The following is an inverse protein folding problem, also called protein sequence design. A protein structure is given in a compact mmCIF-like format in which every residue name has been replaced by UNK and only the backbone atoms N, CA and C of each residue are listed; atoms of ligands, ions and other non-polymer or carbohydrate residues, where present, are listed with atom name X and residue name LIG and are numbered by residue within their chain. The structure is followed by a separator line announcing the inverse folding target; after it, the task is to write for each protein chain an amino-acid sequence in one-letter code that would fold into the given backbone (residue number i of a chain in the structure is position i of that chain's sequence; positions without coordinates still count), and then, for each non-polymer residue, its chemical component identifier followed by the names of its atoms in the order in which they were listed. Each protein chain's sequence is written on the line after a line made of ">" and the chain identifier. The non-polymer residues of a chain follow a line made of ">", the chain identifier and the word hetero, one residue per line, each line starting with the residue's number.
data_IF_975771346544
#
_entry.id   IF_975771346544
#
_cell.length_a   1.000
_cell.length_b   1.000
_cell.length_c   1.000
_cell.angle_alpha   90.00
_cell.angle_beta   90.00
_cell.angle_gamma   90.00
#
_symmetry.space_group_name_H-M   'P 1'
#
loop_
_entity.id
_entity.type
_entity.pdbx_description
1 polymer ?
#
# COMPACT_ATOMS: atom_id res chain seq x y z
N UNK A 1 -63.71 2.69 33.63
CA UNK A 1 -63.15 3.93 33.01
C UNK A 1 -61.70 4.13 33.00
N UNK A 2 -61.22 4.04 34.01
CA UNK A 2 -60.02 4.64 34.15
C UNK A 2 -58.59 3.29 33.73
N UNK A 3 -59.36 2.27 33.25
CA UNK A 3 -58.33 0.82 33.12
C UNK A 3 -58.46 0.89 31.57
N UNK A 4 -59.54 1.34 30.69
CA UNK A 4 -59.48 1.84 29.29
C UNK A 4 -59.08 3.14 28.85
N UNK A 5 -58.52 4.19 29.86
CA UNK A 5 -57.88 5.00 29.51
C UNK A 5 -56.55 4.79 29.21
N UNK A 6 -56.10 3.69 30.07
CA UNK A 6 -54.63 3.38 30.44
C UNK A 6 -54.29 2.45 29.10
N UNK A 7 -55.69 1.53 28.75
CA UNK A 7 -55.32 0.67 27.34
C UNK A 7 -55.15 1.91 26.03
N UNK A 8 -55.99 2.79 26.22
CA UNK A 8 -55.75 3.65 24.86
C UNK A 8 -54.42 4.51 24.89
N UNK A 9 -53.87 5.15 26.52
CA UNK A 9 -52.58 5.46 26.04
C UNK A 9 -51.43 4.75 25.92
N UNK A 10 -51.85 3.07 26.27
CA UNK A 10 -50.53 1.90 26.21
C UNK A 10 -50.61 2.06 24.38
N UNK A 11 -51.39 1.26 23.55
CA UNK A 11 -51.76 1.83 22.14
C UNK A 11 -51.06 3.36 21.86
N UNK A 12 -51.29 4.35 22.07
CA UNK A 12 -50.88 5.64 21.19
C UNK A 12 -49.63 5.33 21.39
N UNK A 13 -48.77 4.68 22.69
CA UNK A 13 -47.53 4.52 22.67
C UNK A 13 -46.67 3.85 22.13
N UNK A 14 -47.45 3.06 21.57
CA UNK A 14 -47.00 1.58 20.62
C UNK A 14 -47.23 2.00 19.61
N UNK A 15 -48.04 3.31 18.69
CA UNK A 15 -48.35 3.58 17.24
C UNK A 15 -47.42 4.27 16.99
N UNK A 16 -46.26 5.20 17.96
CA UNK A 16 -45.18 6.29 17.55
C UNK A 16 -44.21 5.60 17.71
N UNK A 17 -43.86 4.12 17.65
CA UNK A 17 -43.00 3.56 17.70
C UNK A 17 -42.40 2.52 16.19
N UNK A 18 -43.23 3.47 14.88
CA UNK A 18 -42.84 2.67 13.96
C UNK A 18 -42.59 4.08 12.69
N UNK A 19 -41.22 4.68 13.48
CA UNK A 19 -40.28 5.33 12.82
C UNK A 19 -39.90 5.02 11.67
N UNK A 20 -39.85 5.59 10.87
CA UNK A 20 -39.53 5.09 9.42
C UNK A 20 -37.87 5.51 9.39
N UNK A 21 -37.24 4.97 9.64
CA UNK A 21 -35.64 5.11 9.47
C UNK A 21 -35.28 4.89 8.44
N UNK A 22 -35.30 5.54 7.33
CA UNK A 22 -34.81 5.48 6.16
C UNK A 22 -33.64 5.14 5.94
N UNK A 23 -33.47 3.99 5.32
CA UNK A 23 -32.22 2.91 5.30
C UNK A 23 -31.62 3.82 4.42
N UNK A 24 -30.37 4.46 4.94
CA UNK A 24 -28.68 5.16 4.31
C UNK A 24 -28.28 4.00 3.45
N UNK A 25 -28.31 4.53 2.27
CA UNK A 25 -27.78 3.37 0.96
C UNK A 25 -26.30 4.70 0.98
N UNK A 26 -24.88 3.78 0.93
CA UNK A 26 -23.69 4.02 0.30
C UNK A 26 -23.45 3.73 -0.78
N UNK A 27 -22.47 4.69 -1.25
CA UNK A 27 -21.61 4.31 -2.80
C UNK A 27 -20.32 3.68 -1.80
N UNK A 28 -19.42 2.35 -2.49
CA UNK A 28 -18.29 2.20 -1.86
C UNK A 28 -17.42 2.28 -2.76
N UNK A 29 -16.07 2.65 -2.22
CA UNK A 29 -14.81 2.02 -3.09
C UNK A 29 -14.03 1.17 -2.47
N UNK A 30 -13.48 0.05 -2.86
CA UNK A 30 -12.21 0.06 -2.57
C UNK A 30 -11.15 0.00 -2.84
N UNK A 31 -9.96 0.57 -1.95
CA UNK A 31 -8.27 0.73 -2.21
C UNK A 31 -7.47 -0.85 -1.25
N UNK A 32 -7.00 -0.91 -2.87
CA UNK A 32 -6.14 -2.54 -2.48
C UNK A 32 -4.59 -1.45 -2.27
N UNK A 33 -3.92 -2.20 -1.97
CA UNK A 33 -2.09 -2.41 -1.92
C UNK A 33 -1.85 -3.89 -2.10
N UNK A 34 -1.22 -4.37 -3.29
CA UNK A 34 -0.64 -5.59 -2.80
C UNK A 34 0.85 -5.29 -3.53
N UNK A 35 2.06 -6.07 -2.79
CA UNK A 35 3.17 -6.46 -3.21
C UNK A 35 3.10 -7.43 -4.53
N UNK A 36 3.20 -7.17 -5.64
CA UNK A 36 3.47 -8.68 -6.35
C UNK A 36 4.56 -9.44 -6.42
N UNK A 37 5.73 -9.49 -5.29
CA UNK A 37 6.77 -10.18 -5.37
C UNK A 37 7.08 -10.85 -6.71
N UNK A 38 8.32 -9.41 -7.52
CA UNK A 38 9.05 -9.63 -8.36
C UNK A 38 8.10 -9.69 -9.90
N UNK A 39 7.57 -9.02 -10.34
CA UNK A 39 6.75 -8.66 -11.57
C UNK A 39 7.41 -8.53 -12.21
N UNK A 40 8.54 -9.25 -12.74
CA UNK A 40 9.58 -9.10 -14.06
C UNK A 40 8.78 -9.53 -15.27
N UNK A 41 9.21 -8.95 -16.44
CA UNK A 41 8.59 -9.70 -17.67
C UNK A 41 9.98 -10.93 -17.86
N UNK A 42 10.49 -11.70 -19.38
CA UNK A 42 11.02 -12.71 -19.33
C UNK A 42 12.64 -12.33 -19.59
N UNK A 43 12.98 -10.98 -20.45
CA UNK A 43 13.66 -10.43 -21.26
C UNK A 43 14.65 -9.76 -20.12
N UNK A 44 15.95 -10.42 -20.16
CA UNK A 44 17.25 -9.67 -19.07
C UNK A 44 17.32 -8.09 -19.57
N UNK A 45 17.18 -7.25 -18.48
CA UNK A 45 17.54 -5.88 -18.52
C UNK A 45 18.93 -5.46 -17.91
N UNK A 46 19.87 -5.16 -19.26
CA UNK A 46 21.08 -5.00 -19.06
C UNK A 46 21.89 -3.86 -17.68
N UNK A 47 20.70 -3.15 -17.65
CA UNK A 47 20.67 -2.00 -16.45
C UNK A 47 20.43 -2.46 -15.14
N UNK A 48 19.89 -3.33 -15.23
CA UNK A 48 19.38 -3.34 -13.43
C UNK A 48 19.71 -5.01 -13.25
N UNK A 49 19.71 -5.81 -11.78
CA UNK A 49 19.68 -6.66 -11.27
C UNK A 49 18.80 -8.04 -11.31
N UNK A 50 18.06 -7.78 -12.54
CA UNK A 50 17.43 -8.89 -13.03
C UNK A 50 17.52 -10.12 -13.60
N UNK A 51 18.47 -10.41 -13.62
CA UNK A 51 19.05 -12.07 -14.18
C UNK A 51 18.49 -13.21 -13.84
N UNK A 52 17.84 -13.33 -12.46
CA UNK A 52 17.28 -14.28 -11.60
C UNK A 52 16.44 -14.59 -12.19
N UNK A 53 15.38 -13.75 -12.92
CA UNK A 53 14.11 -13.61 -13.61
C UNK A 53 13.98 -13.48 -14.87
N UNK A 54 14.73 -14.52 -15.28
CA UNK A 54 14.85 -14.96 -16.75
C UNK A 54 14.71 -16.49 -17.08
N UNK A 55 14.55 -17.05 -17.81
CA UNK A 55 14.53 -18.22 -18.49
C UNK A 55 15.57 -19.44 -18.05
N UNK A 56 16.98 -18.66 -18.28
CA UNK A 56 18.32 -19.31 -17.38
C UNK A 56 19.06 -19.24 -16.44
N UNK A 57 17.68 -17.94 -15.61
CA UNK A 57 18.18 -17.78 -14.41
C UNK A 57 17.90 -18.15 -13.09
N UNK A 58 18.12 -18.35 -12.09
CA UNK A 58 17.73 -19.39 -10.68
C UNK A 58 16.05 -19.36 -10.60
N UNK A 59 15.43 -18.74 -10.91
CA UNK A 59 14.03 -18.70 -10.59
C UNK A 59 13.73 -19.37 -11.91
N UNK A 60 14.05 -19.71 -12.72
CA UNK A 60 13.70 -20.06 -14.32
C UNK A 60 12.64 -19.73 -14.68
N UNK A 61 12.37 -18.58 -14.91
CA UNK A 61 11.27 -17.97 -14.81
C UNK A 61 10.73 -17.63 -16.78
N UNK A 62 10.19 -18.75 -17.01
CA UNK A 62 9.65 -19.08 -18.41
C UNK A 62 8.86 -18.36 -18.67
N UNK A 63 8.25 -17.88 -20.10
CA UNK A 63 6.77 -17.18 -20.53
C UNK A 63 5.91 -17.71 -19.89
N UNK A 64 5.95 -19.30 -19.65
CA UNK A 64 4.57 -19.79 -18.88
C UNK A 64 4.16 -19.55 -17.39
N UNK A 65 5.74 -19.20 -16.76
CA UNK A 65 5.54 -18.70 -15.39
C UNK A 65 5.39 -17.54 -15.44
N UNK A 66 5.48 -16.70 -16.28
CA UNK A 66 5.30 -15.31 -16.11
C UNK A 66 3.60 -15.05 -16.70
N UNK A 67 2.98 -16.18 -17.33
CA UNK A 67 2.07 -15.77 -17.92
C UNK A 67 0.90 -16.74 -16.50
N UNK A 68 0.94 -17.31 -16.26
CA UNK A 68 0.49 -18.14 -15.12
C UNK A 68 0.59 -17.54 -13.84
N UNK A 69 1.68 -16.53 -13.48
CA UNK A 69 1.32 -15.35 -12.42
C UNK A 69 0.63 -14.29 -12.44
N UNK A 70 0.86 -13.18 -14.00
CA UNK A 70 -0.56 -12.80 -14.59
C UNK A 70 -2.10 -13.29 -14.16
N UNK A 71 -2.28 -14.62 -13.97
CA UNK A 71 -3.35 -15.16 -14.15
C UNK A 71 -3.71 -14.85 -12.34
N UNK A 72 -2.76 -15.65 -11.57
CA UNK A 72 -3.00 -15.41 -10.05
C UNK A 72 -2.81 -14.14 -9.53
N UNK A 73 -1.98 -13.24 -10.05
CA UNK A 73 -2.96 -11.47 -10.10
C UNK A 73 -3.69 -11.61 -9.89
N UNK A 74 -4.21 -11.51 -11.43
CA UNK A 74 -5.51 -11.05 -11.63
C UNK A 74 -6.50 -11.40 -10.93
N UNK A 75 -6.72 -13.01 -10.79
CA UNK A 75 -7.55 -13.32 -9.79
C UNK A 75 -8.03 -13.09 -8.55
N UNK A 76 -6.49 -12.71 -7.81
CA UNK A 76 -6.62 -11.73 -6.64
C UNK A 76 -7.35 -10.21 -6.35
N UNK A 77 -6.13 -9.56 -7.18
CA UNK A 77 -6.81 -8.09 -7.29
C UNK A 77 -8.01 -8.04 -7.61
N UNK A 78 -8.90 -8.71 -8.26
CA UNK A 78 -10.06 -8.66 -8.57
C UNK A 78 -11.38 -9.49 -7.30
N UNK A 79 -10.88 -9.97 -6.34
CA UNK A 79 -11.66 -10.79 -5.45
C UNK A 79 -11.36 -9.75 -4.55
N UNK A 80 -10.37 -9.09 -4.10
CA UNK A 80 -9.95 -8.02 -2.78
C UNK A 80 -11.41 -7.33 -2.85
N UNK A 81 -11.74 -6.75 -1.48
CA UNK A 81 -12.64 -6.57 -0.72
C UNK A 81 -14.50 -7.22 -1.16
N UNK A 82 -14.33 -8.13 -2.39
CA UNK A 82 -15.43 -8.35 -2.68
C UNK A 82 -16.99 -8.74 -1.60
N UNK A 83 -16.25 -9.09 -0.21
CA UNK A 83 -17.03 -8.88 0.41
C UNK A 83 -17.99 -8.14 1.03
N UNK A 84 -18.15 -7.09 0.91
CA UNK A 84 -18.55 -5.99 0.95
C UNK A 84 -18.97 -4.70 0.28
N UNK A 85 -18.00 -5.20 -1.05
CA UNK A 85 -18.37 -4.34 -2.36
C UNK A 85 -18.06 -5.15 -3.52
N UNK A 86 -19.55 -5.31 -4.26
CA UNK A 86 -19.78 -6.42 -5.28
C UNK A 86 -18.52 -5.81 -6.38
N UNK A 87 -18.12 -4.95 -6.78
CA UNK A 87 -17.21 -4.17 -7.76
C UNK A 87 -15.93 -4.39 -6.74
N UNK A 88 -15.00 -4.87 -7.71
CA UNK A 88 -13.26 -5.15 -8.05
C UNK A 88 -12.62 -3.88 -7.55
N UNK A 89 -11.48 -3.94 -6.53
CA UNK A 89 -11.05 -2.40 -6.44
C UNK A 89 -10.78 -1.25 -7.37
N UNK A 90 -11.39 -0.19 -6.77
CA UNK A 90 -11.21 0.73 -7.46
C UNK A 90 -9.98 1.17 -7.96
N UNK A 91 -9.18 1.17 -6.83
CA UNK A 91 -7.63 1.65 -7.08
C UNK A 91 -7.14 0.29 -6.68
N UNK A 92 -5.87 -0.35 -7.18
CA UNK A 92 -4.78 -1.25 -6.96
C UNK A 92 -3.84 -1.01 -7.25
N UNK A 93 -3.11 -0.21 -5.85
CA UNK A 93 -1.47 0.22 -5.74
C UNK A 93 -0.60 -1.29 -5.62
N UNK A 94 0.31 -1.19 -6.22
CA UNK A 94 1.12 -2.07 -5.86
C UNK A 94 3.02 -1.85 -6.16
N UNK A 95 3.83 -2.74 -5.66
CA UNK A 95 5.08 -2.70 -5.97
C UNK A 95 5.72 -4.06 -6.20
N UNK A 96 6.83 -4.00 -6.38
CA UNK A 96 7.76 -4.99 -6.88
C UNK A 96 7.42 -4.96 -8.63
N UNK A 97 6.80 -4.21 -9.22
CA UNK A 97 6.93 -4.20 -10.64
C UNK A 97 8.36 -3.61 -11.31
N UNK A 98 8.58 -4.68 -12.48
CA UNK A 98 9.79 -4.40 -13.07
C UNK A 98 9.76 -3.09 -14.13
N UNK A 99 8.41 -2.94 -14.86
CA UNK A 99 8.39 -1.91 -16.24
C UNK A 99 6.74 -1.92 -16.35
N UNK A 100 6.55 -0.61 -17.00
CA UNK A 100 4.66 -0.69 -17.58
C UNK A 100 4.37 -1.99 -18.29
N UNK A 101 4.82 -2.55 -19.07
CA UNK A 101 4.67 -3.91 -20.05
C UNK A 101 3.92 -4.93 -19.25
N UNK A 102 4.85 -5.00 -18.33
CA UNK A 102 3.99 -6.18 -17.31
C UNK A 102 2.68 -5.73 -16.60
N UNK A 103 2.32 -4.52 -16.41
CA UNK A 103 1.16 -4.02 -15.92
C UNK A 103 -0.05 -4.13 -17.18
N UNK A 104 0.69 -4.18 -18.18
CA UNK A 104 -0.09 -3.94 -19.58
C UNK A 104 -0.91 -5.28 -19.84
N UNK A 105 0.34 -5.98 -19.52
CA UNK A 105 -0.17 -7.42 -19.90
C UNK A 105 -0.97 -8.07 -18.86
N UNK A 106 -1.07 -7.55 -17.19
CA UNK A 106 -2.40 -7.87 -16.07
C UNK A 106 -3.57 -7.05 -16.26
N UNK A 107 -3.41 -5.73 -17.05
CA UNK A 107 -4.80 -5.26 -17.03
C UNK A 107 -5.14 -6.05 -18.73
N UNK A 108 -4.63 -6.72 -19.28
CA UNK A 108 -4.95 -7.44 -20.92
C UNK A 108 -5.47 -8.44 -20.16
N UNK A 109 -5.31 -9.45 -18.79
CA UNK A 109 -6.02 -10.51 -18.64
C UNK A 109 -7.40 -10.83 -18.30
N UNK A 110 -7.91 -11.60 -19.56
CA UNK A 110 -9.63 -12.38 -19.76
C UNK A 110 -10.03 -11.50 -18.29
N UNK A 111 -9.54 -11.59 -17.26
CA UNK A 111 -11.30 -11.41 -16.38
C UNK A 111 -10.76 -9.96 -15.99
N UNK A 112 -9.84 -9.06 -16.05
CA UNK A 112 -9.26 -7.48 -15.57
C UNK A 112 -9.68 -6.75 -16.87
N UNK A 113 -9.77 -7.19 -18.15
CA UNK A 113 -9.95 -6.01 -19.04
C UNK A 113 -11.25 -5.29 -19.13
N UNK A 114 -12.30 -6.35 -18.91
CA UNK A 114 -13.63 -5.45 -18.49
C UNK A 114 -13.93 -4.47 -17.68
N UNK A 115 -12.73 -4.48 -16.80
CA UNK A 115 -12.84 -2.94 -15.70
C UNK A 115 -11.85 -2.06 -15.82
N UNK A 116 -11.61 -2.16 -17.18
CA UNK A 116 -11.06 -0.97 -17.66
C UNK A 116 -9.96 0.13 -17.05
N UNK A 117 -8.86 -0.88 -16.34
CA UNK A 117 -7.59 -0.41 -15.38
C UNK A 117 -7.07 0.56 -16.11
N UNK A 118 -6.57 2.18 -15.82
CA UNK A 118 -5.43 2.79 -16.17
C UNK A 118 -4.97 2.73 -15.17
N UNK A 119 -3.12 2.90 -15.90
CA UNK A 119 -1.77 2.76 -15.25
C UNK A 119 -1.06 3.88 -15.47
N UNK A 120 -0.61 4.21 -14.14
CA UNK A 120 0.30 5.17 -13.69
C UNK A 120 1.58 4.41 -12.96
N UNK A 121 2.60 4.67 -13.40
CA UNK A 121 3.97 4.03 -13.43
C UNK A 121 5.42 5.11 -13.86
N UNK A 122 6.24 4.67 -12.77
CA UNK A 122 7.57 5.48 -13.47
C UNK A 122 8.42 4.76 -13.04
N UNK A 123 10.16 4.90 -13.77
CA UNK A 123 10.64 3.83 -13.01
C UNK A 123 11.78 4.68 -12.45
N UNK A 124 11.99 3.91 -11.18
CA UNK A 124 12.76 4.62 -9.83
C UNK A 124 14.25 4.03 -10.19
N UNK A 125 15.63 4.91 -9.15
CA UNK A 125 16.37 4.55 -9.32
C UNK A 125 16.75 3.17 -8.72
N UNK A 126 16.12 2.17 -8.06
CA UNK A 126 15.99 1.46 -8.03
C UNK A 126 17.12 0.02 -8.49
N UNK A 127 18.50 -0.59 -7.95
CA UNK A 127 19.55 -1.30 -8.71
C UNK A 127 18.46 -2.57 -9.10
N UNK A 128 17.63 -3.47 -8.36
CA UNK A 128 16.52 -4.17 -8.91
C UNK A 128 15.91 -4.32 -10.28
N UNK A 129 15.72 -2.58 -10.32
CA UNK A 129 14.81 -2.05 -11.55
C UNK A 129 13.52 -2.41 -11.18
N UNK A 130 13.04 -2.51 -9.65
CA UNK A 130 11.54 -2.54 -9.30
C UNK A 130 10.86 -1.60 -8.38
N UNK A 131 9.89 -0.93 -9.13
CA UNK A 131 8.80 0.20 -9.07
C UNK A 131 7.78 -0.05 -8.17
N UNK A 132 6.65 1.18 -8.26
CA UNK A 132 5.40 0.73 -7.28
C UNK A 132 4.52 1.80 -8.58
N UNK A 133 3.45 1.17 -8.40
CA UNK A 133 2.63 1.46 -9.77
C UNK A 133 0.96 1.89 -8.96
N UNK A 134 0.04 2.64 -9.64
CA UNK A 134 -1.28 2.50 -9.37
C UNK A 134 -2.09 2.11 -10.79
N UNK A 135 -3.04 1.38 -10.59
CA UNK A 135 -3.98 0.55 -11.48
C UNK A 135 -5.32 1.85 -10.79
N UNK A 136 -5.93 2.02 -11.74
CA UNK A 136 -7.38 2.49 -11.36
C UNK A 136 -8.55 2.31 -12.50
N UNK A 137 -9.70 2.02 -11.92
CA UNK A 137 -10.60 1.84 -12.62
C UNK A 137 -11.24 3.23 -13.32
N UNK A 138 -11.00 3.85 -14.15
CA UNK A 138 -11.09 4.87 -15.37
C UNK A 138 -12.50 5.44 -15.40
N UNK A 139 -13.71 4.54 -15.16
CA UNK A 139 -14.78 5.04 -14.87
C UNK A 139 -15.16 5.70 -13.87
N UNK A 140 -14.00 5.92 -12.52
CA UNK A 140 -14.19 6.38 -11.08
C UNK A 140 -13.62 7.35 -11.05
N UNK A 141 -12.26 7.32 -11.43
CA UNK A 141 -11.08 8.30 -10.92
C UNK A 141 -10.41 8.63 -12.68
N UNK A 142 -10.72 10.08 -12.31
CA UNK A 142 -9.69 10.85 -13.11
C UNK A 142 -8.53 11.55 -12.38
N UNK A 143 -7.76 10.79 -12.84
CA UNK A 143 -6.18 11.65 -12.60
C UNK A 143 -5.80 13.32 -12.83
N UNK A 144 -5.56 14.01 -12.27
CA UNK A 144 -5.20 15.24 -12.60
C UNK A 144 -3.56 15.83 -12.48
N UNK A 145 -2.72 14.63 -11.77
CA UNK A 145 -1.63 15.18 -11.36
C UNK A 145 -0.94 13.97 -10.79
N UNK A 146 0.16 13.49 -11.72
CA UNK A 146 1.34 12.49 -10.47
C UNK A 146 2.57 12.78 -10.88
N UNK A 147 3.34 12.38 -9.78
CA UNK A 147 4.89 12.58 -9.65
C UNK A 147 5.34 11.44 -9.13
N UNK A 148 6.82 11.41 -9.53
CA UNK A 148 7.36 10.34 -8.36
C UNK A 148 8.34 11.11 -7.74
N UNK A 149 8.41 11.57 -6.19
CA UNK A 149 9.01 12.14 -5.67
C UNK A 149 9.83 11.25 -5.33
N UNK A 150 11.47 11.85 -4.94
CA UNK A 150 12.68 11.12 -4.62
C UNK A 150 12.60 10.88 -3.35
N UNK A 151 13.16 9.70 -2.69
CA UNK A 151 13.64 9.64 -1.54
C UNK A 151 15.59 9.70 -1.75
N UNK A 152 15.95 10.76 -1.06
CA UNK A 152 17.69 10.86 -0.68
C UNK A 152 18.00 10.14 0.50
N UNK A 153 18.36 9.37 0.18
CA UNK A 153 19.44 8.95 1.23
C UNK A 153 20.50 8.57 0.94
N UNK A 154 21.42 8.40 2.31
CA UNK A 154 23.12 8.46 2.35
C UNK A 154 23.00 7.19 3.41
N UNK A 155 24.58 6.23 3.06
CA UNK A 155 24.88 5.43 4.12
C UNK A 155 26.41 5.57 5.00
N UNK A 156 26.34 6.18 5.71
CA UNK A 156 27.80 6.82 6.74
C UNK A 156 28.66 5.90 6.76
N UNK A 157 29.53 6.30 5.85
CA UNK A 157 31.15 5.45 5.72
C UNK A 157 31.41 5.21 7.24
N UNK A 158 31.52 3.89 7.79
CA UNK A 158 31.87 3.42 9.10
C UNK A 158 33.44 3.50 8.48
N UNK A 159 34.10 4.45 9.25
CA UNK A 159 35.38 4.54 9.15
C UNK A 159 36.13 3.44 10.01
N UNK A 160 35.94 2.44 8.91
CA UNK A 160 37.26 1.22 9.20
C UNK A 160 38.72 2.37 8.58
N UNK A 161 39.38 2.53 9.82
CA UNK A 161 40.73 3.10 10.08
C UNK A 161 41.54 1.84 10.10
N UNK A 162 41.53 1.08 8.72
CA UNK A 162 42.65 0.56 8.44
C UNK A 162 43.77 1.50 8.64
N UNK A 163 44.86 1.77 8.96
CA UNK A 163 46.15 2.32 8.95
C UNK A 163 46.87 2.02 7.57
N UNK A 164 46.31 3.47 7.26
CA UNK A 164 47.51 3.41 5.64
C UNK A 164 48.81 4.73 5.98
N UNK A 165 50.02 4.66 6.36
CA UNK A 165 50.77 5.46 6.84
C UNK A 165 51.27 6.38 5.03
N UNK A 166 51.09 7.62 6.05
CA UNK A 166 52.43 8.92 5.22
C UNK A 166 51.68 9.33 3.74
N UNK A 167 51.20 10.72 3.50
CA UNK A 167 52.34 11.71 3.35
C UNK A 167 51.05 12.42 3.20
N UNK A 168 51.88 13.85 3.79
CA UNK A 168 51.49 15.52 3.35
C UNK A 168 51.14 15.82 1.64
N UNK A 169 49.88 16.58 1.50
CA UNK A 169 50.19 17.53 0.14
C UNK A 169 48.44 17.48 0.39
N UNK A 170 48.24 19.15 -0.24
CA UNK A 170 47.08 20.09 -0.73
C UNK A 170 46.20 19.64 -1.50
N UNK A 171 44.78 19.87 -1.31
CA UNK A 171 44.12 20.20 -2.34
C UNK A 171 42.54 20.16 -2.07
N UNK A 172 41.58 21.23 -1.94
CA UNK A 172 40.48 21.06 -1.74
C UNK A 172 39.84 20.29 -2.38
N UNK A 173 39.94 19.18 -2.10
CA UNK A 173 38.86 18.79 -3.45
C UNK A 173 37.06 18.63 -2.32
N UNK A 174 36.41 19.16 -3.43
CA UNK A 174 35.20 19.36 -3.07
C UNK A 174 34.58 17.13 -3.36
N UNK A 175 34.60 17.24 -1.91
CA UNK A 175 34.11 15.96 -1.37
C UNK A 175 33.05 15.80 -2.39
N UNK A 176 32.92 14.55 -3.26
CA UNK A 176 31.86 13.93 -4.28
C UNK A 176 30.57 13.50 -3.23
N UNK A 177 29.74 14.42 -2.48
CA UNK A 177 28.66 14.22 -2.10
C UNK A 177 28.02 13.01 -2.44
N UNK A 178 27.65 12.40 -4.11
CA UNK A 178 27.46 11.00 -4.17
C UNK A 178 27.54 9.82 -3.69
N UNK A 179 29.27 9.92 -3.41
CA UNK A 179 29.70 8.51 -3.27
C UNK A 179 28.87 7.37 -2.54
N UNK A 180 28.52 7.97 -1.46
CA UNK A 180 27.10 6.79 -0.35
C UNK A 180 26.13 6.72 -0.66
N UNK A 181 25.21 7.47 -1.91
CA UNK A 181 23.81 7.88 -2.09
C UNK A 181 23.31 6.00 -1.91
N UNK A 182 22.29 5.88 -1.03
CA UNK A 182 21.68 4.91 -1.22
C UNK A 182 20.15 4.98 -2.48
N UNK A 183 20.21 4.34 -3.31
CA UNK A 183 19.27 4.13 -4.09
C UNK A 183 18.63 3.11 -3.76
N UNK A 184 17.09 3.61 -4.09
CA UNK A 184 16.01 3.04 -3.47
C UNK A 184 14.91 3.98 -4.33
N UNK A 185 13.16 3.40 -3.84
CA UNK A 185 11.98 3.36 -4.61
C UNK A 185 12.20 4.75 -4.14
N UNK A 186 11.10 5.62 -4.75
CA UNK A 186 10.64 6.80 -4.95
C UNK A 186 8.93 6.90 -4.39
N UNK A 187 8.44 7.86 -4.04
CA UNK A 187 7.42 7.74 -3.53
C UNK A 187 6.45 8.66 -4.39
N UNK A 188 5.62 7.58 -5.11
CA UNK A 188 4.29 7.87 -5.95
C UNK A 188 3.39 8.57 -5.95
N UNK A 189 2.84 9.98 -6.17
CA UNK A 189 2.50 10.57 -5.53
C UNK A 189 1.16 10.72 -6.85
N UNK A 190 -0.12 10.71 -6.12
CA UNK A 190 -0.82 10.97 -7.58
C UNK A 190 -2.34 11.53 -7.01
N UNK A 191 -2.75 12.46 -7.23
CA UNK A 191 -3.74 13.82 -7.18
C UNK A 191 -4.95 13.26 -8.78
N UNK A 192 -6.15 13.36 -8.21
CA UNK A 192 -7.46 13.36 -9.13
C UNK A 192 -8.62 13.39 -8.12
N UNK A 193 -9.90 13.00 -8.94
CA UNK A 193 -11.33 13.30 -8.49
C UNK A 193 -11.55 11.82 -8.83
N UNK A 194 -12.22 11.05 -7.67
CA UNK A 194 -13.09 9.95 -7.47
C UNK A 194 -14.55 10.43 -7.34
N UNK A 195 -15.73 10.22 -8.13
CA UNK A 195 -16.80 10.62 -8.38
C UNK A 195 -16.57 12.33 -8.81
N UNK A 196 -15.80 13.04 -8.98
CA UNK A 196 -16.13 14.38 -9.22
C UNK A 196 -15.42 15.00 -7.40
N UNK A 197 -14.97 13.84 -6.43
CA UNK A 197 -14.28 14.50 -5.52
C UNK A 197 -12.89 14.35 -5.33
N UNK A 198 -11.89 15.25 -4.73
CA UNK A 198 -10.47 15.33 -5.17
C UNK A 198 -10.13 14.42 -3.86
N UNK A 199 -9.13 13.29 -4.55
CA UNK A 199 -8.16 12.40 -3.56
C UNK A 199 -6.73 12.99 -4.08
N UNK A 200 -6.10 12.47 -2.60
CA UNK A 200 -4.07 12.36 -3.26
C UNK A 200 -4.16 10.90 -2.49
N UNK A 201 -3.38 10.18 -3.40
CA UNK A 201 -3.05 8.57 -2.96
C UNK A 201 -1.24 8.90 -3.29
N UNK A 202 -0.42 8.26 -2.29
CA UNK A 202 0.83 7.97 -2.33
C UNK A 202 0.84 6.89 -1.82
N UNK A 203 1.40 5.80 -3.38
CA UNK A 203 2.57 4.85 -3.15
C UNK A 203 3.43 4.80 -2.76
N UNK A 204 3.77 3.54 -1.91
CA UNK A 204 4.85 3.30 -1.17
C UNK A 204 5.79 1.79 -1.30
N UNK A 205 7.57 1.82 -1.91
CA UNK A 205 7.60 0.45 -1.26
C UNK A 205 9.19 0.66 -0.36
N UNK A 206 9.18 0.84 0.96
CA UNK A 206 10.38 1.78 1.63
C UNK A 206 11.37 0.41 1.56
N UNK A 207 12.93 1.38 1.90
CA UNK A 207 14.10 0.47 2.17
C UNK A 207 13.52 -0.44 3.03
N UNK A 208 14.00 -1.67 2.28
CA UNK A 208 14.17 -2.95 2.87
C UNK A 208 14.54 -2.83 4.36
N UNK A 209 14.89 -4.20 5.12
CA UNK A 209 15.46 -4.73 6.53
C UNK A 209 16.73 -4.92 6.30
N UNK A 210 17.51 -4.99 5.20
CA UNK A 210 18.85 -5.24 4.63
C UNK A 210 19.81 -5.09 5.91
N UNK A 211 20.18 -5.82 6.09
CA UNK A 211 21.36 -6.32 6.85
C UNK A 211 20.97 -5.92 8.20
N UNK A 212 19.55 -6.43 8.74
CA UNK A 212 18.90 -5.93 9.90
C UNK A 212 18.04 -4.90 9.62
N UNK A 213 16.96 -4.93 10.62
CA UNK A 213 16.31 -3.60 11.16
C UNK A 213 16.64 -3.09 11.75
N UNK A 214 17.69 -2.96 12.91
CA UNK A 214 18.11 -1.63 13.67
C UNK A 214 19.10 -1.18 12.41
N UNK A 215 19.63 -1.59 11.85
CA UNK A 215 20.94 -1.32 11.35
C UNK A 215 20.25 0.14 9.63
N UNK A 216 19.22 -0.79 9.19
CA UNK A 216 18.12 0.11 8.19
C UNK A 216 17.49 0.63 8.55
N UNK A 217 16.88 0.95 9.73
CA UNK A 217 15.72 1.83 10.00
C UNK A 217 15.66 3.34 9.72
N UNK A 218 16.89 3.83 10.22
CA UNK A 218 17.14 5.16 9.63
C UNK A 218 16.76 5.38 8.08
N UNK A 219 17.03 4.61 7.38
CA UNK A 219 16.48 4.95 5.92
C UNK A 219 14.68 4.86 5.63
N UNK A 220 13.95 3.78 6.46
CA UNK A 220 12.96 4.18 6.83
C UNK A 220 12.06 5.17 7.68
N UNK A 221 13.11 5.38 8.41
CA UNK A 221 12.24 6.86 9.09
C UNK A 221 12.67 8.32 8.16
N UNK A 222 13.65 8.14 7.35
CA UNK A 222 14.08 9.12 6.29
C UNK A 222 12.30 8.72 5.15
N UNK A 223 12.07 7.70 4.54
CA UNK A 223 10.90 7.40 4.11
C UNK A 223 9.53 8.03 4.51
N UNK A 224 9.33 7.88 6.04
CA UNK A 224 8.25 8.18 6.50
C UNK A 224 8.38 10.00 6.67
N UNK A 225 9.75 10.28 7.18
CA UNK A 225 9.99 12.09 6.87
C UNK A 225 9.32 12.25 5.58
N UNK A 226 9.90 12.10 4.98
CA UNK A 226 9.43 12.45 2.88
C UNK A 226 7.96 12.30 3.08
N UNK A 227 7.30 11.01 3.39
CA UNK A 227 5.59 10.75 3.24
C UNK A 227 5.15 11.74 4.03
N UNK A 228 5.42 12.21 5.33
CA UNK A 228 4.56 12.97 6.40
C UNK A 228 4.74 14.44 5.08
N UNK A 229 6.02 14.89 4.74
CA UNK A 229 6.42 16.26 4.27
C UNK A 229 5.26 16.19 3.06
N UNK A 230 5.21 15.37 2.10
CA UNK A 230 4.29 15.31 1.25
C UNK A 230 2.80 15.70 1.39
N UNK A 231 2.25 14.96 2.43
CA UNK A 231 0.65 14.85 3.23
C UNK A 231 1.12 16.30 3.79
N UNK A 232 1.83 17.01 4.57
CA UNK A 232 2.10 18.35 5.37
C UNK A 232 1.61 19.20 3.94
N UNK A 233 2.62 19.23 2.77
CA UNK A 233 2.58 20.16 1.63
C UNK A 233 1.29 20.35 1.11
N UNK A 234 0.17 19.04 0.61
CA UNK A 234 -1.11 18.95 0.26
C UNK A 234 -1.81 19.65 1.21
N UNK A 235 -1.84 19.43 2.53
CA UNK A 235 -2.85 19.89 3.87
C UNK A 235 -2.46 21.60 3.76
N UNK A 236 -1.35 21.82 3.38
CA UNK A 236 -0.98 23.61 3.68
C UNK A 236 -1.41 24.38 2.26
N UNK A 237 -2.05 23.44 1.38
CA UNK A 237 -2.22 23.93 0.20
C UNK A 237 -4.28 23.95 0.34
N UNK A 238 -4.28 22.75 0.51
CA UNK A 238 -5.86 22.56 1.07
C UNK A 238 -6.31 21.93 2.23
N UNK A 239 -6.34 22.65 3.56
CA UNK A 239 -6.55 21.69 4.88
C UNK A 239 -8.04 21.07 4.45
N UNK A 240 -8.46 20.64 4.08
CA UNK A 240 -9.18 19.39 4.10
C UNK A 240 -9.03 18.29 3.16
N UNK A 241 -7.44 18.29 2.38
CA UNK A 241 -6.99 17.29 1.56
C UNK A 241 -7.28 15.91 1.98
N UNK A 242 -8.01 15.50 1.53
CA UNK A 242 -8.11 13.42 1.92
C UNK A 242 -6.52 12.97 0.89
N UNK A 243 -5.96 12.63 2.16
CA UNK A 243 -4.76 11.76 1.52
C UNK A 243 -4.83 10.55 2.14
N UNK A 244 -4.35 9.80 1.09
CA UNK A 244 -4.35 8.27 1.87
C UNK A 244 -2.84 7.55 1.11
N UNK A 245 -1.79 7.41 2.37
CA UNK A 245 -0.89 7.07 2.24
C UNK A 245 -0.41 5.22 1.98
N UNK A 246 -0.06 4.75 1.50
CA UNK A 246 -0.39 3.10 1.17
C UNK A 246 1.00 2.35 0.80
N UNK A 247 1.28 1.16 1.15
CA UNK A 247 2.34 0.50 0.60
C UNK A 247 3.24 -0.88 1.43
N UNK A 248 4.02 -1.55 0.53
CA UNK A 248 5.41 -2.24 1.58
C UNK A 248 5.98 -0.99 2.13
N UNK A 249 5.86 -0.79 3.40
CA UNK A 249 6.79 0.29 4.43
C UNK A 249 7.73 -0.52 5.00
N UNK A 250 8.28 -1.70 4.96
CA UNK A 250 8.87 -2.77 5.06
C UNK A 250 9.15 -2.31 7.09
N UNK A 251 8.24 -1.87 7.33
CA UNK A 251 8.14 -1.74 8.57
C UNK A 251 6.81 -1.79 9.49
N UNK A 252 6.68 -2.58 10.53
CA UNK A 252 5.44 -2.87 11.46
C UNK A 252 4.96 -1.06 11.92
N UNK A 253 3.35 -1.41 12.22
CA UNK A 253 3.07 -0.32 12.63
C UNK A 253 3.44 0.20 13.81
N UNK A 254 3.98 0.11 14.68
CA UNK A 254 5.17 0.38 15.81
C UNK A 254 6.49 0.61 15.74
N UNK A 255 7.18 0.81 14.34
CA UNK A 255 8.25 1.45 14.14
C UNK A 255 8.32 2.83 14.00
N UNK A 256 9.25 3.54 14.60
CA UNK A 256 9.77 4.82 14.21
C UNK A 256 9.04 5.66 13.29
N UNK A 257 9.45 5.15 12.19
CA UNK A 257 9.18 5.40 10.44
C UNK A 257 7.59 5.69 10.41
N UNK A 258 6.76 4.90 11.09
CA UNK A 258 5.22 4.91 11.54
C UNK A 258 5.12 6.16 12.63
N UNK A 259 5.38 5.26 13.89
CA UNK A 259 5.08 6.40 15.48
C UNK A 259 5.45 7.54 15.08
N UNK A 260 6.91 8.01 15.03
CA UNK A 260 7.67 8.97 14.93
C UNK A 260 7.78 9.71 13.63
N UNK A 261 8.24 9.09 12.69
CA UNK A 261 8.71 9.58 11.36
C UNK A 261 6.85 10.72 10.38
N UNK A 262 6.18 9.31 10.32
CA UNK A 262 5.21 9.79 10.13
C UNK A 262 4.29 10.12 11.09
N UNK A 263 4.11 9.79 11.93
CA UNK A 263 3.16 10.65 13.31
C UNK A 263 1.79 9.94 13.07
N UNK A 264 1.20 8.38 13.17
CA UNK A 264 0.55 8.09 13.11
C UNK A 264 0.21 7.46 14.19
N UNK A 265 -1.68 7.41 14.21
CA UNK A 265 -2.33 7.17 15.22
C UNK A 265 -3.03 6.07 14.69
N UNK A 266 -3.11 4.91 16.03
CA UNK A 266 -4.08 4.42 16.23
C UNK A 266 -5.66 3.87 16.44
N UNK A 267 -5.90 5.08 17.23
CA UNK A 267 -7.33 5.83 17.61
C UNK A 267 -7.94 7.04 16.77
N UNK A 268 -9.15 6.81 16.36
CA UNK A 268 -9.28 7.83 15.27
C UNK A 268 -9.83 9.03 16.36
N UNK A 269 -9.80 8.87 17.35
CA UNK A 269 -10.20 9.93 18.24
C UNK A 269 -8.90 10.85 18.72
N UNK A 270 -7.49 10.20 18.94
CA UNK A 270 -6.23 10.81 18.94
C UNK A 270 -6.04 11.25 18.00
N UNK A 271 -5.96 10.89 16.81
CA UNK A 271 -5.61 11.45 15.54
C UNK A 271 -6.16 13.13 15.68
N UNK A 272 -4.93 13.96 15.43
CA UNK A 272 -4.77 15.35 15.18
C UNK A 272 -5.42 16.39 14.40
N UNK A 273 -5.80 17.06 14.26
CA UNK A 273 -5.88 18.32 13.11
C UNK A 273 -4.98 17.85 11.71
N UNK A 274 -4.46 18.21 10.63
CA UNK A 274 -3.73 17.36 9.92
C UNK A 274 -2.84 16.08 10.28
N UNK A 275 -3.24 15.09 11.23
CA UNK A 275 -2.79 13.93 11.21
C UNK A 275 -3.30 12.64 10.43
N UNK A 276 -2.70 11.96 10.93
CA UNK A 276 -2.73 10.41 10.04
C UNK A 276 -3.33 9.48 11.09
N UNK A 277 -4.05 8.52 10.22
CA UNK A 277 -5.13 7.24 11.10
C UNK A 277 -4.50 6.21 10.61
N UNK A 278 -3.99 5.40 11.12
CA UNK A 278 -3.32 3.60 10.96
C UNK A 278 -4.10 2.78 11.36
N UNK A 279 -5.07 2.42 10.59
CA UNK A 279 -6.10 0.94 11.15
C UNK A 279 -5.08 -0.36 11.34
N UNK A 280 -4.04 -0.41 10.64
CA UNK A 280 -3.50 -1.44 10.77
C UNK A 280 -2.42 -2.34 12.16
N UNK A 281 -2.16 -0.92 12.66
CA UNK A 281 -1.63 -0.89 14.57
C UNK A 281 -2.69 -1.83 15.44
N UNK A 282 -3.91 -1.89 15.25
CA UNK A 282 -4.64 -2.51 15.92
C UNK A 282 -5.39 -4.26 15.59
N UNK A 283 -4.98 -4.63 14.14
CA UNK A 283 -4.54 -5.62 12.84
C UNK A 283 -2.88 -6.18 13.72
N UNK A 284 -2.52 -5.45 13.72
CA UNK A 284 -0.90 -6.32 14.31
C UNK A 284 -1.05 -6.32 16.04
N UNK A 285 -1.21 -5.79 16.78
CA UNK A 285 -1.83 -5.82 18.23
C UNK A 285 -2.48 -7.64 18.30
N UNK A 286 -4.03 -7.68 17.46
CA UNK A 286 -4.38 -8.88 17.48
C UNK A 286 -3.23 -10.41 16.72
N UNK A 287 -2.46 -9.80 16.51
CA UNK A 287 -1.27 -11.23 15.77
C UNK A 287 -1.31 -11.19 14.47
N UNK A 288 -2.63 -10.24 13.71
CA UNK A 288 -2.12 -10.57 12.15
C UNK A 288 -1.08 -10.36 11.67
N UNK A 289 -1.06 -10.36 10.50
CA UNK A 289 0.35 -9.94 9.84
C UNK A 289 -0.08 -9.97 8.23
N UNK A 290 0.49 -9.50 7.20
CA UNK A 290 1.02 -9.56 6.07
C UNK A 290 2.49 -10.15 5.61
N UNK A 291 2.90 -10.18 6.32
CA UNK A 291 4.44 -11.00 5.80
C UNK A 291 4.85 -12.14 6.64
N UNK A 292 5.50 -12.96 6.67
CA UNK A 292 5.98 -14.12 7.74
C UNK A 292 7.44 -14.07 7.53
N UNK A 293 8.44 -13.87 8.97
CA UNK A 293 9.67 -14.29 8.47
C UNK A 293 10.08 -15.06 9.79
N UNK A 294 11.26 -15.97 9.59
CA UNK A 294 11.52 -16.76 11.00
C UNK A 294 10.73 -17.02 12.17
N UNK A 295 9.48 -17.42 11.68
CA UNK A 295 7.97 -18.09 12.34
C UNK A 295 7.31 -16.59 13.02
N UNK A 296 7.24 -15.53 12.69
CA UNK A 296 7.14 -13.88 13.34
C UNK A 296 6.54 -13.47 12.21
N UNK A 297 5.15 -12.82 12.08
CA UNK A 297 4.30 -12.64 11.91
C UNK A 297 4.09 -10.35 12.21
N UNK A 298 4.57 -9.96 10.96
CA UNK A 298 4.29 -8.58 10.88
C UNK A 298 3.52 -8.06 9.63
N UNK A 299 3.27 -6.41 9.97
CA UNK A 299 2.28 -5.43 8.91
C UNK A 299 3.13 -4.85 8.09
N UNK A 300 3.87 -5.40 7.24
CA UNK A 300 4.32 -4.58 6.46
C UNK A 300 3.45 -3.48 5.41
N UNK A 301 2.86 -4.56 4.76
CA UNK A 301 1.53 -3.53 3.87
C UNK A 301 0.65 -2.68 4.69
N UNK A 302 0.71 -1.58 4.79
CA UNK A 302 -0.06 -1.14 5.17
C UNK A 302 -1.10 0.25 4.31
N UNK A 303 -2.02 0.98 4.89
CA UNK A 303 -2.87 2.11 4.34
C UNK A 303 -3.86 2.75 5.03
N UNK A 304 -2.93 4.16 5.27
CA UNK A 304 -3.38 5.36 6.30
C UNK A 304 -4.08 6.35 5.87
N UNK A 305 -4.78 7.23 6.44
CA UNK A 305 -5.42 7.56 6.13
C UNK A 305 -5.53 8.94 6.57
N UNK A 306 -5.96 10.57 6.11
CA UNK A 306 -5.29 11.62 6.78
C UNK A 306 -6.32 11.98 7.50
N UNK A 307 -6.81 12.73 8.73
CA UNK A 307 -8.29 12.94 9.55
C UNK A 307 -9.29 13.83 9.02
N UNK A 308 -8.95 14.31 7.79
CA UNK A 308 -9.86 14.40 6.31
C UNK A 308 -10.51 13.43 6.38
N UNK A 309 -10.45 12.28 6.21
CA UNK A 309 -11.24 10.88 5.93
C UNK A 309 -11.72 10.49 7.03
N UNK A 310 -11.70 10.20 8.07
CA UNK A 310 -12.15 9.39 9.50
C UNK A 310 -13.38 10.37 10.09
N UNK A 311 -13.70 11.85 9.27
CA UNK A 311 -14.98 12.31 9.73
C UNK A 311 -16.27 11.26 10.06
N UNK A 312 -17.20 11.92 11.02
CA UNK A 312 -18.10 10.88 10.52
C UNK A 312 -19.60 12.10 10.08
N UNK A 313 -19.16 12.64 8.95
CA UNK A 313 -20.04 13.33 7.78
C UNK A 313 -19.94 12.10 6.59
N UNK A 314 -20.47 11.92 5.83
CA UNK A 314 -20.67 10.72 5.05
C UNK A 314 -21.16 11.45 3.96
N UNK A 315 -21.51 12.91 3.57
CA UNK A 315 -21.61 13.55 2.26
C UNK A 315 -20.61 13.84 1.32
N UNK A 316 -19.35 13.22 1.79
CA UNK A 316 -18.55 13.08 1.23
C UNK A 316 -17.56 11.56 1.54
N UNK A 317 -16.61 11.05 0.72
CA UNK A 317 -16.20 9.97 0.99
C UNK A 317 -15.52 9.93 2.29
N UNK A 318 -16.04 8.74 3.54
CA UNK A 318 -14.83 8.54 4.71
C UNK A 318 -14.51 7.35 4.62
N UNK A 319 -13.28 7.01 5.46
CA UNK A 319 -12.97 5.74 6.08
C UNK A 319 -13.67 4.79 6.46
N UNK A 320 -14.20 4.24 6.09
CA UNK A 320 -14.94 2.76 6.93
C UNK A 320 -14.48 1.71 7.92
N UNK A 321 -13.27 0.37 6.84
CA UNK A 321 -13.26 -0.13 7.66
C UNK A 321 -11.59 -0.40 6.93
N UNK A 322 -11.34 -1.50 7.26
CA UNK A 322 -9.60 -2.07 6.55
C UNK A 322 -9.66 -3.30 6.99
N UNK A 323 -8.83 -4.36 5.97
CA UNK A 323 -8.87 -5.66 6.06
C UNK A 323 -7.39 -6.39 5.41
N UNK A 324 -6.99 -7.18 6.08
CA UNK A 324 -5.64 -8.14 5.43
C UNK A 324 -6.63 -9.04 4.11
N UNK A 325 -6.49 -9.44 2.66
CA UNK A 325 -6.74 -10.40 2.35
C UNK A 325 -5.82 -11.58 2.27
N UNK A 326 -6.71 -12.87 3.24
CA UNK A 326 -5.82 -14.01 3.03
C UNK A 326 -6.60 -15.15 3.20
N UNK A 327 -7.31 -15.19 1.74
CA UNK A 327 -7.65 -16.59 1.09
C UNK A 327 -7.00 -17.69 1.48
N UNK A 328 -7.93 -18.83 1.16
CA UNK A 328 -6.89 -19.97 1.66
C UNK A 328 -5.56 -20.84 0.84
N UNK A 329 -5.96 -20.05 -0.42
CA UNK A 329 -5.59 -20.39 -1.90
C UNK A 329 -3.89 -19.62 -1.99
N UNK A 330 -4.43 -18.47 -0.99
CA UNK A 330 -3.07 -17.47 -0.86
C UNK A 330 -1.93 -18.21 0.24
N UNK A 331 -2.21 -18.97 0.77
CA UNK A 331 -1.74 -19.91 1.80
C UNK A 331 -1.26 -21.09 1.23
N UNK A 332 0.53 -21.20 2.12
CA UNK A 332 1.40 -22.03 1.87
C UNK A 332 0.45 -23.23 2.19
N UNK A 333 0.08 -24.40 1.59
CA UNK A 333 -0.56 -25.80 2.08
C UNK A 333 0.39 -26.58 3.06
N UNK A 334 1.82 -26.98 2.62
CA UNK A 334 2.98 -27.77 3.13
C UNK A 334 4.14 -27.59 3.07
N UNK A 335 4.99 -27.83 3.31
CA UNK A 335 6.88 -27.81 3.76
C UNK A 335 6.86 -27.07 4.76
N UNK A 336 8.04 -26.94 4.64
CA UNK A 336 8.40 -25.78 6.07
C UNK A 336 8.13 -24.69 6.24
N UNK A 337 7.29 -23.69 5.17
CA UNK A 337 6.72 -22.81 5.12
C UNK A 337 5.18 -22.55 5.04
N UNK A 338 4.56 -24.37 5.96
CA UNK A 338 2.92 -24.07 5.89
C UNK A 338 2.43 -23.26 7.06
N UNK A 339 1.68 -22.61 6.14
CA UNK A 339 0.86 -21.29 6.34
C UNK A 339 1.44 -19.96 6.36
N UNK A 340 2.22 -19.64 5.81
CA UNK A 340 2.74 -18.30 5.30
C UNK A 340 1.99 -18.46 4.15
N UNK A 341 2.20 -16.90 3.67
CA UNK A 341 2.24 -16.32 1.91
C UNK A 341 2.47 -17.38 0.82
N UNK A 342 1.72 -17.70 -0.30
CA UNK A 342 1.99 -18.92 -1.56
C UNK A 342 3.22 -17.82 -1.84
N UNK A 343 4.60 -17.66 -1.33
CA UNK A 343 5.54 -17.15 -2.46
C UNK A 343 5.79 -17.95 -3.83
N UNK A 344 6.83 -17.54 -4.92
CA UNK A 344 7.26 -17.82 -5.78
C UNK A 344 8.09 -18.73 -5.28
N UNK A 345 8.35 -19.83 -6.21
CA UNK A 345 9.67 -20.29 -6.24
C UNK A 345 10.26 -21.62 -7.41
N UNK A 346 11.35 -21.85 -7.64
CA UNK A 346 11.59 -22.67 -9.08
C UNK A 346 11.18 -23.18 -9.46
N UNK A 347 10.17 -24.07 -8.62
CA UNK A 347 9.37 -25.30 -8.92
C UNK A 347 7.87 -25.11 -8.92
N UNK A 348 7.15 -23.88 -8.09
CA UNK A 348 6.25 -23.13 -7.99
C UNK A 348 6.07 -21.80 -7.97
N UNK A 349 5.04 -21.42 -8.84
CA UNK A 349 4.17 -20.26 -9.58
C UNK A 349 3.78 -19.81 -8.15
N UNK A 350 4.11 -19.27 -7.28
CA UNK A 350 3.20 -18.57 -6.34
C UNK A 350 1.93 -17.37 -6.64
N UNK A 351 1.86 -16.42 -5.71
CA UNK A 351 1.28 -15.35 -5.59
C UNK A 351 1.96 -13.97 -5.43
N UNK A 352 2.23 -14.22 -4.17
CA UNK A 352 3.52 -13.62 -3.31
C UNK A 352 4.13 -14.12 -2.13
N UNK A 353 5.03 -13.49 -1.50
CA UNK A 353 5.59 -13.83 0.05
C UNK A 353 4.43 -12.46 0.55
N UNK A 354 4.11 -11.66 0.24
CA UNK A 354 2.60 -10.76 1.31
C UNK A 354 1.34 -11.12 1.15
N UNK A 355 0.31 -10.50 1.92
CA UNK A 355 -0.98 -10.60 1.48
C UNK A 355 -1.53 -9.63 1.33
N UNK A 356 -2.41 -9.03 0.66
CA UNK A 356 -2.96 -7.72 0.32
C UNK A 356 -3.44 -6.98 1.36
N UNK A 357 -3.31 -5.78 1.65
CA UNK A 357 -4.46 -5.11 2.10
C UNK A 357 -5.31 -4.03 1.38
N UNK A 358 -6.46 -4.01 2.13
CA UNK A 358 -7.47 -3.24 1.69
C UNK A 358 -8.19 -1.66 2.63
N UNK A 359 -8.80 -0.93 2.08
CA UNK A 359 -9.72 -0.04 2.43
C UNK A 359 -10.98 -0.05 1.73
N UNK A 360 -12.18 0.09 2.67
CA UNK A 360 -13.25 1.20 1.89
C UNK A 360 -13.70 2.32 2.06
N UNK A 361 -13.61 3.17 1.24
CA UNK A 361 -14.19 4.60 1.52
C UNK A 361 -16.05 4.36 1.15
N UNK A 362 -16.72 4.96 1.88
CA UNK A 362 -18.18 5.12 1.70
C UNK A 362 -18.67 6.74 1.67
N UNK A 363 -19.55 7.27 1.01
CA UNK A 363 -20.31 8.36 1.00
C UNK A 363 -21.60 7.71 0.74
N UNK A 364 -22.68 8.77 1.52
CA UNK A 364 -24.04 8.66 1.52
C UNK A 364 -24.29 8.99 -0.06
N UNK A 365 -25.71 7.71 -0.29
CA UNK A 365 -25.90 8.20 -1.91
C UNK A 365 -27.31 8.81 -1.29
N UNK A 366 -27.51 9.83 -1.98
CA UNK A 366 -28.69 10.53 -2.12
C UNK A 366 -29.84 9.73 -2.67
#
# INVERSE_FOLDING_TARGET
>A
MRMLRLIVVLAFLFLFRIGFSQQKSYRIHTLAFYNFENLFDTINNPDTNDDEWTPKGTQRWTSKKYHQKLENLARVVLEIGTAENANSPTFIACSEIENRGVLEDLVQQPKMAMQDYGIIHFDSPDKRGIDVALLFQKKYFKPTSYANIPLYIYQNKTQNQETASTSEEQDDEVVNTFENRVFTRDQLLVTGFLDGEEINIIVNHWPSRAGGEKKSSQFREAAGILNRKIIDSLQKINPDAKVITLGDLNDSPFNNSIKKALDAKSQKQEVPEFGIYNPFEEMAKKGLGTIAFRDSWDIFDQIMVTKSLIKNDFSTYQYWKAGIFNKSYLIQSSGQYKGYPKRHSATEVGFSDHFPVYIYLIKETK
#
